data_IF_571785161281
#
_entry.id   IF_571785161281
#
_cell.length_a   1.000
_cell.length_b   1.000
_cell.length_c   1.000
_cell.angle_alpha   90.00
_cell.angle_beta   90.00
_cell.angle_gamma   90.00
#
_symmetry.space_group_name_H-M   'P 1'
#
loop_
_entity.id
_entity.type
_entity.pdbx_description
1 polymer ?
#
# COMPACT_ATOMS: atom_id res chain seq x y z
N UNK A 1 -19.98 -22.78 27.95
CA UNK A 1 -19.15 -23.77 27.19
C UNK A 1 -18.09 -23.89 27.74
N UNK A 2 -17.50 -24.95 28.44
CA UNK A 2 -16.12 -25.54 28.62
C UNK A 2 -15.43 -24.98 27.25
N UNK A 3 -14.58 -24.28 27.58
CA UNK A 3 -13.38 -24.18 26.28
C UNK A 3 -12.30 -25.43 26.42
N UNK A 4 -12.64 -26.35 25.26
CA UNK A 4 -11.93 -27.51 25.46
C UNK A 4 -9.94 -27.08 25.11
N UNK A 5 -9.46 -27.31 26.14
CA UNK A 5 -7.79 -27.25 25.77
C UNK A 5 -7.09 -27.91 25.76
N UNK A 6 -5.89 -28.01 24.94
CA UNK A 6 -4.82 -28.59 25.42
C UNK A 6 -4.40 -29.93 26.79
N UNK A 7 -4.92 -29.03 27.33
CA UNK A 7 -4.76 -29.50 28.61
C UNK A 7 -6.06 -30.72 28.79
N UNK A 8 -6.84 -30.68 28.48
CA UNK A 8 -8.14 -31.51 28.82
C UNK A 8 -7.75 -32.82 27.59
N UNK A 9 -7.41 -32.79 26.76
CA UNK A 9 -6.67 -33.30 25.60
C UNK A 9 -5.41 -34.46 26.11
N UNK A 10 -4.67 -33.48 26.82
CA UNK A 10 -3.58 -34.46 27.59
C UNK A 10 -4.48 -35.15 28.47
N UNK A 11 -5.26 -35.07 29.39
CA UNK A 11 -5.53 -35.40 30.20
C UNK A 11 -6.77 -36.53 29.97
N UNK A 12 -7.40 -36.80 29.00
CA UNK A 12 -8.02 -37.46 28.11
C UNK A 12 -7.63 -38.67 27.47
N UNK A 13 -6.61 -38.22 27.12
CA UNK A 13 -5.30 -39.58 26.39
C UNK A 13 -4.78 -39.73 27.75
N UNK A 14 -4.33 -39.73 28.94
CA UNK A 14 -3.12 -40.22 29.35
C UNK A 14 -1.65 -40.10 29.03
N UNK A 15 -1.47 -38.53 28.40
CA UNK A 15 -0.06 -38.65 28.07
C UNK A 15 0.23 -36.92 28.29
N UNK A 16 1.60 -36.46 28.20
CA UNK A 16 2.29 -35.08 28.57
C UNK A 16 1.37 -34.06 27.82
N UNK A 17 1.26 -32.77 28.08
CA UNK A 17 1.09 -31.59 27.29
C UNK A 17 1.87 -31.26 26.04
N UNK A 18 3.18 -31.87 26.56
CA UNK A 18 4.49 -32.05 25.69
C UNK A 18 3.97 -33.02 24.38
N UNK A 19 3.58 -34.13 24.81
CA UNK A 19 3.38 -35.15 23.81
C UNK A 19 2.30 -34.86 22.45
N UNK A 20 0.82 -34.32 23.44
CA UNK A 20 -0.01 -34.00 22.54
C UNK A 20 0.15 -32.49 21.75
N UNK A 21 1.17 -31.66 22.36
CA UNK A 21 1.60 -30.14 21.22
C UNK A 21 2.55 -30.85 20.44
N UNK A 22 3.22 -31.93 20.63
CA UNK A 22 4.21 -32.32 19.30
C UNK A 22 3.57 -33.13 18.94
N UNK A 23 2.58 -34.01 18.70
CA UNK A 23 1.36 -34.94 17.79
C UNK A 23 1.23 -34.22 16.88
N UNK A 24 -0.03 -32.83 17.42
CA UNK A 24 -0.46 -31.87 16.69
C UNK A 24 0.70 -30.85 15.61
N UNK A 25 1.73 -31.34 15.91
CA UNK A 25 2.64 -30.46 15.28
C UNK A 25 3.45 -31.65 14.11
N UNK A 26 2.81 -32.51 14.06
CA UNK A 26 3.55 -34.11 13.11
C UNK A 26 4.92 -34.07 13.56
N UNK A 27 5.01 -33.94 15.14
CA UNK A 27 7.25 -34.05 15.28
C UNK A 27 7.14 -35.36 14.91
N UNK A 28 8.49 -36.06 14.49
CA UNK A 28 9.23 -37.50 14.36
C UNK A 28 9.26 -37.93 15.93
N UNK A 29 9.57 -37.51 16.80
CA UNK A 29 9.56 -37.87 17.86
C UNK A 29 8.26 -38.86 18.28
N UNK A 30 7.23 -38.24 18.02
CA UNK A 30 5.75 -39.44 18.53
C UNK A 30 5.82 -40.06 17.23
N UNK A 31 5.29 -41.54 17.47
CA UNK A 31 4.84 -42.59 16.90
C UNK A 31 3.41 -42.22 16.05
N UNK A 32 3.65 -43.10 14.58
CA UNK A 32 1.81 -42.69 14.27
C UNK A 32 1.13 -42.39 15.12
N UNK A 33 0.57 -44.02 15.84
CA UNK A 33 -0.58 -44.41 16.50
C UNK A 33 -0.58 -43.77 17.54
N UNK A 34 0.22 -42.95 18.04
CA UNK A 34 0.32 -41.67 19.53
C UNK A 34 -0.65 -40.43 18.83
N UNK A 35 0.42 -40.20 17.48
CA UNK A 35 -0.17 -39.10 16.14
C UNK A 35 -1.75 -39.14 15.92
N UNK A 36 -1.99 -40.30 15.60
CA UNK A 36 -3.30 -40.91 15.35
C UNK A 36 -4.60 -40.32 16.28
N UNK A 37 -4.63 -41.05 17.72
CA UNK A 37 -4.98 -41.05 19.08
C UNK A 37 -5.59 -39.82 18.92
N UNK A 38 -4.19 -38.53 18.84
CA UNK A 38 -4.25 -36.86 19.40
C UNK A 38 -5.16 -36.36 18.19
N UNK A 39 -5.15 -36.66 16.85
CA UNK A 39 -5.73 -35.89 16.55
C UNK A 39 -7.13 -36.33 16.08
N UNK A 40 -8.09 -37.86 16.62
CA UNK A 40 -9.15 -38.26 16.67
C UNK A 40 -9.59 -37.68 17.59
N UNK A 41 -8.84 -38.00 18.81
CA UNK A 41 -9.69 -37.13 20.34
C UNK A 41 -9.68 -35.63 19.87
N UNK A 42 -8.88 -34.51 19.45
CA UNK A 42 -8.96 -33.15 18.94
C UNK A 42 -10.43 -33.30 18.08
N UNK A 43 -10.50 -33.56 17.12
CA UNK A 43 -11.72 -33.85 16.05
C UNK A 43 -13.14 -34.30 17.13
N UNK A 44 -12.89 -35.08 18.09
CA UNK A 44 -14.18 -35.57 19.01
C UNK A 44 -14.39 -34.26 19.83
N UNK A 45 -13.25 -33.81 20.03
CA UNK A 45 -13.84 -32.95 20.98
C UNK A 45 -13.76 -31.65 20.22
N UNK A 46 -13.93 -31.25 19.31
CA UNK A 46 -13.76 -29.74 18.48
C UNK A 46 -12.57 -28.59 18.89
N UNK A 47 -11.31 -29.99 19.14
CA UNK A 47 -10.25 -28.73 19.75
C UNK A 47 -9.77 -28.26 18.54
N UNK A 48 -9.85 -26.69 18.69
CA UNK A 48 -8.83 -26.05 17.70
C UNK A 48 -7.26 -25.67 18.45
N UNK A 49 -6.19 -26.10 17.72
CA UNK A 49 -5.37 -25.78 18.79
C UNK A 49 -4.82 -24.12 18.35
N UNK A 50 -4.78 -23.18 19.60
CA UNK A 50 -4.42 -22.21 19.64
C UNK A 50 -2.95 -21.83 19.04
N UNK A 51 -3.38 -20.88 18.15
CA UNK A 51 -1.55 -20.54 17.33
C UNK A 51 -0.83 -19.83 17.78
N UNK A 52 -1.40 -18.93 19.05
CA UNK A 52 -1.09 -17.94 19.83
C UNK A 52 0.01 -18.52 20.96
N UNK A 53 -0.50 -19.93 21.57
CA UNK A 53 -0.38 -20.19 22.62
C UNK A 53 1.63 -21.26 22.28
N UNK A 54 1.55 -21.40 21.18
CA UNK A 54 3.05 -21.68 20.53
C UNK A 54 4.23 -20.37 19.86
N UNK A 55 3.48 -19.37 20.22
CA UNK A 55 4.32 -18.02 19.59
C UNK A 55 4.92 -17.42 20.69
N UNK A 56 4.25 -17.38 22.17
CA UNK A 56 4.66 -16.86 23.30
C UNK A 56 6.17 -17.32 23.50
N UNK A 57 6.16 -18.92 23.53
CA UNK A 57 7.39 -19.73 24.00
C UNK A 57 8.33 -19.67 22.49
N UNK A 58 7.93 -19.44 21.35
CA UNK A 58 8.88 -18.70 20.47
C UNK A 58 9.21 -17.70 19.86
N UNK A 59 8.96 -16.60 20.91
CA UNK A 59 9.21 -15.11 20.53
C UNK A 59 8.35 -14.63 18.93
N UNK A 60 7.35 -15.59 18.20
CA UNK A 60 7.38 -15.46 16.80
C UNK A 60 5.71 -15.58 16.49
N UNK A 61 5.20 -14.51 16.22
CA UNK A 61 3.19 -14.38 16.24
C UNK A 61 3.20 -15.23 15.10
N UNK A 62 4.08 -15.42 13.92
CA UNK A 62 3.68 -15.35 12.48
C UNK A 62 2.59 -14.58 12.11
N UNK A 63 2.71 -13.52 12.45
CA UNK A 63 1.76 -13.11 11.76
C UNK A 63 2.62 -11.35 11.20
N UNK A 64 2.53 -10.60 9.97
CA UNK A 64 2.80 -9.22 9.41
C UNK A 64 1.79 -8.49 9.74
N UNK A 65 1.91 -7.35 9.78
CA UNK A 65 1.43 -6.05 9.62
C UNK A 65 1.28 -5.17 8.73
N UNK A 66 0.06 -4.81 8.00
CA UNK A 66 0.69 -4.07 6.75
C UNK A 66 -0.28 -2.48 7.37
N UNK A 67 0.58 -1.30 7.94
CA UNK A 67 0.13 -0.36 7.87
C UNK A 67 -0.33 1.20 6.48
N UNK A 68 -1.39 1.23 6.61
CA UNK A 68 -1.49 2.15 5.23
C UNK A 68 -2.83 3.35 5.60
N UNK A 69 -2.89 3.86 5.03
CA UNK A 69 -3.88 5.33 4.68
C UNK A 69 -5.11 4.92 4.68
N UNK A 70 -5.92 4.18 3.83
CA UNK A 70 -6.99 3.71 3.16
C UNK A 70 -6.53 2.49 2.24
N UNK A 71 -7.98 1.75 1.94
CA UNK A 71 -7.34 0.55 1.34
C UNK A 71 -8.73 0.62 0.17
N UNK A 72 -9.39 1.68 0.03
CA UNK A 72 -10.29 2.24 -1.12
C UNK A 72 -9.85 2.64 -2.12
N UNK A 73 -8.50 2.81 -2.60
CA UNK A 73 -7.35 3.24 -3.71
C UNK A 73 -6.96 1.62 -4.14
N UNK A 74 -7.52 1.68 -5.40
CA UNK A 74 -7.13 0.30 -6.14
C UNK A 74 -5.58 -0.31 -6.19
N UNK A 75 -4.65 0.68 -6.51
CA UNK A 75 -3.27 0.70 -5.86
C UNK A 75 -2.75 -0.66 -4.24
N UNK A 76 -3.65 0.19 -3.18
CA UNK A 76 -3.34 -0.90 -2.28
C UNK A 76 -3.81 -1.75 -2.02
N UNK A 77 -5.10 -1.91 -2.60
CA UNK A 77 -6.13 -3.43 -2.67
C UNK A 77 -5.03 -4.45 -3.89
N UNK A 78 -4.36 -3.73 -4.47
CA UNK A 78 -3.91 -5.01 -5.33
C UNK A 78 -2.05 -5.16 -4.48
N UNK A 79 -1.66 -3.96 -3.68
CA UNK A 79 -0.04 -4.06 -2.96
C UNK A 79 -0.67 -5.17 -1.81
N UNK A 80 -1.56 -4.99 -1.52
CA UNK A 80 -2.33 -5.94 -0.03
C UNK A 80 -2.06 -7.29 -0.71
N UNK A 81 -2.80 -7.57 -1.73
CA UNK A 81 -3.15 -9.00 -2.88
C UNK A 81 -1.33 -9.85 -3.17
N UNK A 82 -0.19 -8.55 -3.70
CA UNK A 82 1.09 -9.07 -3.26
C UNK A 82 1.24 -9.38 -2.13
N UNK A 83 1.08 -9.01 -1.46
CA UNK A 83 1.86 -9.17 0.41
C UNK A 83 1.28 -10.39 0.77
N UNK A 84 -0.41 -10.57 0.58
CA UNK A 84 -0.67 -11.79 1.61
C UNK A 84 -0.31 -13.40 0.58
N UNK A 85 -0.13 -13.00 -0.77
CA UNK A 85 0.40 -14.42 -1.53
C UNK A 85 1.26 -14.72 -1.01
N UNK A 86 2.81 -14.00 -0.72
CA UNK A 86 3.69 -13.76 -0.27
C UNK A 86 4.31 -14.23 1.51
N UNK A 87 3.06 -13.87 2.08
CA UNK A 87 3.09 -14.25 3.63
C UNK A 87 2.20 -15.54 3.70
N UNK A 88 1.37 -15.90 2.63
CA UNK A 88 0.70 -17.60 2.59
C UNK A 88 1.52 -18.28 2.35
N UNK A 89 2.43 -18.59 1.21
CA UNK A 89 3.84 -18.73 1.47
C UNK A 89 4.79 -19.23 2.18
N UNK A 90 4.56 -18.09 2.93
CA UNK A 90 5.66 -18.68 4.19
C UNK A 90 4.68 -19.16 5.33
N UNK A 91 3.95 -18.79 5.57
CA UNK A 91 2.55 -19.43 6.33
C UNK A 91 2.34 -18.65 7.39
N UNK A 92 2.48 -17.22 7.25
CA UNK A 92 2.27 -15.80 7.75
C UNK A 92 0.67 -15.39 7.83
N UNK A 93 0.24 -15.20 8.81
CA UNK A 93 -1.33 -14.08 8.51
C UNK A 93 -0.51 -12.69 8.53
N UNK A 94 -1.59 -11.94 8.00
CA UNK A 94 -1.45 -10.77 7.75
C UNK A 94 -2.59 -9.91 8.18
N UNK A 95 -2.35 -8.56 9.28
CA UNK A 95 -2.77 -7.70 9.42
C UNK A 95 -2.94 -6.66 9.18
N UNK A 96 -4.14 -6.03 8.53
CA UNK A 96 -4.13 -4.55 8.04
C UNK A 96 -4.84 -3.48 9.14
N UNK A 97 -4.13 -2.53 9.53
CA UNK A 97 -4.29 -1.10 9.82
C UNK A 97 -4.54 -0.03 9.06
N UNK A 98 -4.96 0.56 9.60
CA UNK A 98 -5.96 1.93 8.30
C UNK A 98 -5.52 3.17 9.57
N UNK A 99 -4.72 4.35 8.96
CA UNK A 99 -4.40 5.37 9.62
C UNK A 99 -5.28 6.36 9.50
N UNK A 100 -6.16 6.18 8.38
CA UNK A 100 -6.93 7.55 7.71
C UNK A 100 -6.08 8.42 7.70
N UNK A 101 -4.88 8.83 7.23
CA UNK A 101 -3.82 10.03 7.03
C UNK A 101 -4.03 10.55 8.46
N UNK A 102 -4.01 9.98 9.52
CA UNK A 102 -3.66 10.61 10.87
C UNK A 102 -2.21 10.15 11.58
N UNK A 103 -1.18 11.16 11.63
CA UNK A 103 -0.08 10.74 12.63
C UNK A 103 0.02 10.19 13.88
N UNK A 104 -1.28 10.57 14.26
CA UNK A 104 -1.69 10.41 15.78
C UNK A 104 -2.29 8.42 15.62
N UNK A 105 -2.95 8.06 15.03
CA UNK A 105 -2.91 6.76 14.90
C UNK A 105 -2.16 5.86 14.47
N UNK A 106 -1.11 6.57 13.09
CA UNK A 106 -0.05 5.60 12.77
C UNK A 106 0.98 5.52 14.10
N UNK A 107 1.11 6.43 14.79
CA UNK A 107 2.26 5.95 16.28
C UNK A 107 1.46 5.37 17.37
N UNK A 108 0.21 5.15 17.33
CA UNK A 108 -0.61 4.47 18.53
C UNK A 108 -0.53 3.07 17.89
N UNK A 109 -0.91 2.58 16.50
CA UNK A 109 -0.83 1.03 15.70
C UNK A 109 0.54 0.74 16.40
N UNK A 110 2.12 1.73 15.80
CA UNK A 110 3.10 1.22 15.64
C UNK A 110 3.46 0.62 17.42
N UNK A 111 2.62 1.87 18.62
CA UNK A 111 3.12 1.55 19.53
C UNK A 111 2.76 0.13 20.10
N UNK A 112 1.67 -0.21 20.05
CA UNK A 112 0.81 -1.79 19.88
C UNK A 112 2.01 -2.59 19.38
N UNK A 113 2.47 -2.71 18.48
CA UNK A 113 3.22 -3.97 17.89
C UNK A 113 4.64 -4.06 18.62
N UNK A 114 4.90 -2.91 19.71
CA UNK A 114 6.53 -3.43 20.67
C UNK A 114 5.84 -4.59 21.80
N UNK A 115 4.85 -4.61 21.71
CA UNK A 115 4.11 -6.04 22.71
C UNK A 115 4.48 -7.09 21.85
N UNK A 116 5.11 -7.09 20.71
CA UNK A 116 5.41 -8.56 20.10
C UNK A 116 4.12 -9.25 20.00
N UNK A 117 3.10 -8.13 19.20
CA UNK A 117 1.83 -8.75 18.45
C UNK A 117 2.14 -9.21 17.05
N UNK A 118 3.40 -8.78 16.32
CA UNK A 118 3.97 -9.27 14.91
C UNK A 118 5.13 -8.84 14.74
N UNK A 119 5.57 -9.96 13.84
CA UNK A 119 6.64 -10.15 13.61
C UNK A 119 7.58 -9.02 13.07
N UNK A 120 6.85 -8.50 12.02
CA UNK A 120 7.52 -7.27 11.10
C UNK A 120 5.87 -6.25 10.39
N UNK A 121 6.84 -5.12 9.92
CA UNK A 121 5.66 -4.48 9.14
C UNK A 121 6.48 -3.90 8.41
N UNK A 122 5.05 -4.02 7.02
CA UNK A 122 5.25 -3.61 6.15
C UNK A 122 3.96 -1.39 6.15
N UNK A 123 5.34 -0.45 5.59
CA UNK A 123 4.46 0.73 5.80
C UNK A 123 4.44 1.61 4.95
N UNK A 124 3.19 2.16 4.11
CA UNK A 124 3.17 3.13 3.71
C UNK A 124 2.12 4.50 4.84
N UNK A 125 3.73 5.47 4.75
CA UNK A 125 3.41 6.84 5.47
C UNK A 125 1.65 7.15 5.41
N UNK A 126 1.22 8.27 6.19
CA UNK A 126 0.01 9.40 6.09
C UNK A 126 1.01 10.79 5.70
N UNK A 127 -0.12 11.08 4.93
CA UNK A 127 0.41 13.08 4.66
C UNK A 127 0.77 13.97 5.98
N UNK A 128 0.13 13.07 7.02
CA UNK A 128 0.76 14.00 8.20
C UNK A 128 1.74 13.54 9.15
N UNK A 129 2.47 12.92 8.52
CA UNK A 129 3.36 12.14 9.04
C UNK A 129 4.83 13.31 9.00
N UNK A 130 4.96 13.68 10.58
CA UNK A 130 6.13 14.77 10.54
C UNK A 130 7.54 14.52 11.21
N UNK A 131 7.42 13.21 12.11
CA UNK A 131 8.55 12.67 12.75
C UNK A 131 8.60 11.14 12.88
N UNK A 132 9.85 10.57 12.81
CA UNK A 132 9.79 9.34 12.10
C UNK A 132 10.25 8.09 13.27
N UNK A 133 10.14 8.61 14.89
CA UNK A 133 10.87 8.55 15.88
C UNK A 133 10.02 7.05 16.31
N UNK A 134 8.95 7.29 16.07
CA UNK A 134 7.46 5.53 16.61
C UNK A 134 8.05 4.83 15.87
N UNK A 135 8.48 4.35 14.15
CA UNK A 135 9.05 4.05 13.18
C UNK A 135 10.72 3.17 13.72
N UNK A 136 11.52 4.34 14.12
CA UNK A 136 13.08 4.12 14.89
C UNK A 136 13.18 3.24 15.93
N UNK A 137 12.08 3.69 16.98
CA UNK A 137 11.60 3.14 18.47
C UNK A 137 11.46 1.48 18.23
N UNK A 138 10.51 1.50 17.27
CA UNK A 138 9.82 0.09 16.94
C UNK A 138 10.85 -0.98 15.99
N UNK A 139 11.94 -0.23 15.56
CA UNK A 139 12.88 -1.39 14.94
C UNK A 139 13.91 -1.65 15.81
N UNK A 140 14.56 -0.80 16.62
CA UNK A 140 15.45 -0.47 17.51
C UNK A 140 15.02 -2.17 18.69
N UNK A 141 13.83 -2.22 18.86
CA UNK A 141 13.08 -3.12 19.65
C UNK A 141 12.95 -4.80 18.68
N UNK A 142 13.64 -4.33 17.40
CA UNK A 142 14.38 -5.56 16.59
C UNK A 142 12.44 -6.07 15.79
N UNK A 143 12.08 -5.09 15.35
CA UNK A 143 10.61 -5.60 14.62
C UNK A 143 11.36 -4.94 12.91
N UNK A 144 11.28 -5.57 12.30
CA UNK A 144 11.88 -5.07 10.60
C UNK A 144 10.96 -4.33 10.66
N UNK A 145 11.17 -3.47 9.71
CA UNK A 145 9.84 -2.37 8.77
C UNK A 145 10.33 -2.34 7.21
N UNK A 146 9.55 -2.30 6.69
CA UNK A 146 9.79 -1.88 5.21
C UNK A 146 8.92 -1.10 4.70
N UNK A 147 9.45 0.07 3.96
CA UNK A 147 8.27 1.16 3.08
C UNK A 147 8.10 0.92 2.33
N UNK A 148 6.83 1.08 1.75
CA UNK A 148 6.48 0.65 0.38
C UNK A 148 5.50 2.08 -0.02
N UNK A 149 5.87 2.41 -1.45
CA UNK A 149 5.02 3.69 -1.29
C UNK A 149 5.48 4.89 -1.33
N UNK A 150 4.79 5.38 0.22
CA UNK A 150 4.70 6.72 0.77
C UNK A 150 5.86 6.16 1.93
N UNK A 151 7.41 6.85 1.05
CA UNK A 151 8.79 6.30 2.40
C UNK A 151 9.29 7.84 2.90
N UNK A 152 9.96 7.29 3.90
CA UNK A 152 10.73 8.26 4.78
C UNK A 152 12.24 8.26 3.97
N UNK A 153 12.43 9.10 3.70
CA UNK A 153 14.06 8.70 2.40
C UNK A 153 15.50 8.63 3.87
N UNK A 154 15.28 9.23 4.49
CA UNK A 154 15.96 9.57 5.85
C UNK A 154 16.25 8.21 6.71
N UNK A 155 15.16 7.33 7.18
CA UNK A 155 15.54 6.13 7.35
C UNK A 155 16.08 4.79 6.90
N UNK A 156 16.70 4.60 7.37
CA UNK A 156 17.97 3.50 7.27
C UNK A 156 17.10 1.79 6.93
N UNK A 157 16.43 1.61 6.22
CA UNK A 157 15.73 0.45 5.89
C UNK A 157 15.39 0.31 4.58
N UNK A 158 14.63 -0.27 4.33
CA UNK A 158 14.41 -0.77 2.56
C UNK A 158 12.96 -0.12 2.43
N UNK A 159 13.00 0.55 1.11
CA UNK A 159 11.83 1.06 0.20
C UNK A 159 11.38 0.78 -0.76
N UNK A 160 10.36 0.55 -1.23
CA UNK A 160 9.86 0.06 -2.48
C UNK A 160 9.00 0.70 -2.89
N UNK A 161 9.45 1.63 -3.95
CA UNK A 161 8.54 3.24 -5.25
C UNK A 161 8.76 2.21 -5.79
N UNK A 162 8.38 3.62 -6.83
CA UNK A 162 7.91 3.57 -8.40
C UNK A 162 8.89 4.83 -8.65
N UNK A 163 9.30 5.10 -10.06
CA UNK A 163 9.41 5.82 -10.82
C UNK A 163 8.73 7.28 -10.86
N UNK A 164 8.09 7.54 -10.10
CA UNK A 164 7.33 8.52 -9.57
C UNK A 164 7.97 10.09 -10.52
N UNK A 165 8.58 10.65 -10.52
CA UNK A 165 9.70 11.35 -11.03
C UNK A 165 9.43 11.15 -12.66
N UNK A 166 9.89 10.14 -13.07
CA UNK A 166 9.79 9.53 -14.68
C UNK A 166 8.64 9.89 -15.09
N UNK A 167 7.79 9.05 -13.88
CA UNK A 167 5.91 8.78 -14.29
C UNK A 167 4.85 9.98 -14.41
N UNK A 168 5.58 11.67 -13.61
CA UNK A 168 5.07 12.35 -13.67
C UNK A 168 5.84 13.54 -14.95
N UNK A 169 7.00 13.12 -15.82
CA UNK A 169 7.79 14.15 -16.83
C UNK A 169 7.03 12.98 -17.80
N UNK A 170 6.59 11.77 -17.71
CA UNK A 170 6.15 11.13 -18.76
C UNK A 170 4.54 11.28 -19.03
N UNK A 171 3.55 11.21 -18.03
CA UNK A 171 2.21 12.12 -17.98
C UNK A 171 2.30 13.52 -18.79
N UNK A 172 2.84 14.69 -18.28
CA UNK A 172 2.87 15.96 -18.88
C UNK A 172 3.64 15.80 -20.45
N UNK A 173 4.23 15.20 -21.06
CA UNK A 173 4.90 15.15 -22.21
C UNK A 173 3.98 14.54 -22.92
N UNK A 174 3.37 13.52 -22.44
CA UNK A 174 2.62 12.83 -23.13
C UNK A 174 1.20 13.40 -23.50
N UNK A 175 0.43 14.44 -22.95
CA UNK A 175 -0.26 15.91 -23.05
C UNK A 175 0.15 16.94 -23.43
N UNK A 176 1.73 16.90 -23.96
CA UNK A 176 2.19 17.89 -24.91
C UNK A 176 2.17 17.55 -26.20
N UNK A 177 2.60 16.24 -26.32
CA UNK A 177 2.39 15.61 -27.80
C UNK A 177 1.15 15.84 -28.06
N UNK A 178 0.02 15.18 -27.21
CA UNK A 178 -1.51 15.48 -27.58
C UNK A 178 -1.83 16.89 -28.09
N UNK A 179 -1.20 17.78 -28.23
CA UNK A 179 -1.25 19.15 -28.56
C UNK A 179 -1.73 20.05 -27.21
N UNK A 180 -1.72 19.86 -26.23
CA UNK A 180 -2.24 20.40 -24.92
C UNK A 180 -1.09 21.33 -24.87
N UNK A 181 -1.82 22.72 -23.96
CA UNK A 181 -0.95 23.91 -24.23
C UNK A 181 -0.79 24.47 -23.15
N UNK A 182 -1.79 24.21 -22.14
CA UNK A 182 -2.52 24.81 -20.70
C UNK A 182 -2.60 23.82 -20.00
N UNK A 183 -1.28 22.67 -18.92
CA UNK A 183 -1.64 21.54 -18.57
C UNK A 183 -1.58 22.20 -16.88
N UNK A 184 -2.38 21.40 -16.42
CA UNK A 184 -2.58 21.31 -14.85
C UNK A 184 -2.17 19.66 -14.15
N UNK A 185 -1.31 20.18 -12.99
CA UNK A 185 -1.57 18.83 -11.91
C UNK A 185 -2.06 18.88 -10.46
N UNK A 186 -2.79 18.07 -10.63
CA UNK A 186 -3.59 17.91 -9.24
C UNK A 186 -3.16 17.26 -8.48
N UNK A 187 -2.54 17.78 -6.88
CA UNK A 187 -2.20 16.41 -5.46
C UNK A 187 -2.88 17.23 -4.41
N UNK A 188 -3.00 16.37 -3.72
CA UNK A 188 -3.17 16.19 -2.62
C UNK A 188 -2.45 16.50 -1.53
N UNK A 189 -0.77 16.36 -1.65
CA UNK A 189 -0.17 16.75 -0.54
C UNK A 189 0.98 17.73 -1.38
N UNK A 190 1.58 17.77 -0.75
CA UNK A 190 3.18 18.38 -0.38
C UNK A 190 3.85 18.28 0.67
N UNK A 191 3.85 17.31 0.72
CA UNK A 191 4.29 16.14 2.33
C UNK A 191 5.03 14.93 1.48
N UNK A 192 4.35 14.68 0.63
CA UNK A 192 4.28 13.02 0.79
C UNK A 192 5.50 12.77 -0.40
N UNK A 193 6.61 12.10 -0.55
CA UNK A 193 7.59 11.75 -1.64
C UNK A 193 6.68 11.34 -3.51
N UNK A 194 5.91 10.70 -2.90
CA UNK A 194 5.35 10.82 -4.17
C UNK A 194 4.50 11.36 -5.22
N UNK A 195 3.87 12.52 -3.89
CA UNK A 195 3.62 13.91 -4.36
C UNK A 195 4.51 14.97 -5.17
N UNK A 196 5.45 15.15 -4.53
CA UNK A 196 6.74 15.80 -4.91
C UNK A 196 7.10 15.19 -5.96
N UNK A 197 7.84 13.87 -6.21
CA UNK A 197 8.11 13.46 -6.99
C UNK A 197 7.28 13.73 -8.20
N UNK A 198 6.30 13.24 -8.40
CA UNK A 198 5.14 13.27 -9.94
C UNK A 198 5.00 14.64 -10.04
N UNK A 199 5.07 15.79 -9.20
CA UNK A 199 5.02 17.03 -9.24
C UNK A 199 6.24 17.64 -9.95
N UNK A 200 7.42 17.41 -9.62
CA UNK A 200 8.59 17.67 -9.92
C UNK A 200 8.71 17.24 -11.63
N UNK A 201 8.57 16.14 -11.84
CA UNK A 201 8.77 15.49 -13.09
C UNK A 201 7.98 16.22 -14.52
N UNK A 202 6.62 16.28 -13.71
CA UNK A 202 5.75 16.96 -14.49
C UNK A 202 6.91 18.82 -14.88
N UNK A 203 6.44 19.05 -13.82
CA UNK A 203 7.24 20.95 -13.78
C UNK A 203 8.45 20.43 -15.04
N UNK A 204 9.31 19.52 -14.82
CA UNK A 204 10.50 19.43 -15.18
C UNK A 204 10.40 19.24 -16.85
N UNK A 205 9.11 18.35 -17.20
CA UNK A 205 8.46 18.03 -18.59
C UNK A 205 8.21 19.13 -19.34
N UNK A 206 7.30 19.87 -18.34
CA UNK A 206 6.97 21.40 -18.90
C UNK A 206 8.34 22.29 -19.31
N UNK A 207 9.00 22.51 -19.08
CA UNK A 207 10.33 23.28 -19.00
C UNK A 207 11.02 22.88 -20.23
N UNK A 208 11.14 21.51 -20.40
CA UNK A 208 12.05 21.28 -21.08
C UNK A 208 11.33 21.37 -22.75
N UNK A 209 9.77 21.17 -22.87
CA UNK A 209 9.14 21.85 -23.88
C UNK A 209 8.69 23.07 -24.16
N UNK A 210 9.18 23.59 -22.93
CA UNK A 210 9.11 25.36 -23.19
C UNK A 210 7.64 25.78 -22.92
N UNK A 211 6.86 25.05 -22.12
CA UNK A 211 5.26 25.22 -21.29
C UNK A 211 5.42 26.16 -20.66
N UNK A 212 4.31 27.06 -20.81
CA UNK A 212 3.98 27.90 -19.63
C UNK A 212 4.03 27.72 -18.40
N UNK A 213 4.69 28.05 -17.34
CA UNK A 213 4.12 28.00 -15.53
C UNK A 213 3.80 29.21 -15.18
N UNK A 214 1.89 28.81 -14.86
CA UNK A 214 1.11 29.78 -14.23
C UNK A 214 0.79 28.69 -12.90
N UNK A 215 0.10 29.98 -12.04
CA UNK A 215 -0.52 29.42 -10.78
C UNK A 215 -1.24 28.35 -10.95
N UNK A 216 -2.56 28.23 -12.26
CA UNK A 216 -3.25 27.12 -12.06
C UNK A 216 -2.54 25.79 -13.20
N UNK A 217 -1.04 26.16 -13.05
CA UNK A 217 0.07 24.56 -13.47
C UNK A 217 -0.07 23.79 -12.06
N UNK A 218 0.01 23.89 -10.64
CA UNK A 218 -0.07 22.77 -9.84
C UNK A 218 -1.57 23.47 -9.25
N UNK A 219 -2.35 22.18 -8.64
CA UNK A 219 -3.70 22.60 -8.16
C UNK A 219 -3.73 21.81 -6.81
N UNK A 220 -3.55 22.27 -5.75
CA UNK A 220 -3.50 21.88 -4.58
C UNK A 220 -4.71 21.50 -4.13
N UNK A 221 -5.38 20.12 -4.14
CA UNK A 221 -6.58 19.54 -3.59
C UNK A 221 -6.58 18.80 -2.24
N UNK A 222 -7.39 18.43 -1.39
CA UNK A 222 -7.38 17.54 -0.14
C UNK A 222 -7.88 15.80 -0.15
N UNK A 223 -7.86 15.66 0.65
CA UNK A 223 -8.58 14.65 0.91
C UNK A 223 -10.39 14.57 1.08
N UNK A 224 -10.92 15.70 0.96
CA UNK A 224 -12.09 15.92 0.89
C UNK A 224 -12.78 15.66 -0.41
N UNK A 225 -13.19 15.24 -0.89
CA UNK A 225 -13.83 15.11 -2.21
C UNK A 225 -14.99 16.37 -2.83
N UNK A 226 -15.82 16.61 -1.77
CA UNK A 226 -16.68 17.77 -2.23
C UNK A 226 -15.83 19.50 -2.34
N UNK A 227 -14.31 19.67 -1.46
CA UNK A 227 -13.91 20.76 -1.50
C UNK A 227 -12.73 20.97 -3.16
N UNK A 228 -12.49 19.30 -3.59
CA UNK A 228 -11.83 18.69 -4.57
C UNK A 228 -12.97 19.17 -5.63
N UNK A 229 -14.28 18.43 -5.83
CA UNK A 229 -14.79 18.94 -6.77
C UNK A 229 -15.43 20.83 -6.81
N UNK A 230 -15.28 21.35 -5.71
CA UNK A 230 -15.56 23.24 -6.19
C UNK A 230 -14.37 23.40 -6.91
N UNK A 231 -13.06 22.88 -6.13
CA UNK A 231 -11.69 23.62 -6.74
C UNK A 231 -11.42 23.28 -8.01
N UNK A 232 -11.74 22.12 -8.38
CA UNK A 232 -11.85 21.99 -9.91
C UNK A 232 -12.68 22.35 -10.99
N UNK A 233 -13.95 22.30 -10.17
CA UNK A 233 -14.96 23.20 -10.82
C UNK A 233 -14.46 24.93 -11.40
N UNK A 234 -14.67 25.62 -10.29
CA UNK A 234 -13.76 26.40 -10.40
C UNK A 234 -11.81 26.64 -11.45
N UNK A 235 -11.55 25.73 -11.36
CA UNK A 235 -10.15 25.67 -12.53
C UNK A 235 -10.84 25.84 -13.94
N UNK A 236 -11.94 24.55 -13.86
CA UNK A 236 -12.64 24.38 -15.50
C UNK A 236 -13.22 25.83 -15.78
N UNK A 237 -13.46 26.70 -14.87
CA UNK A 237 -14.57 27.72 -15.31
C UNK A 237 -13.51 29.12 -15.99
N UNK A 238 -12.55 28.69 -15.34
CA UNK A 238 -11.47 29.86 -15.50
C UNK A 238 -11.28 30.36 -17.36
N UNK A 239 -11.04 31.20 -17.22
CA UNK A 239 -10.49 31.99 -18.68
C UNK A 239 -9.04 31.34 -18.94
N UNK A 240 -8.15 31.24 -17.93
CA UNK A 240 -7.17 30.28 -18.68
C UNK A 240 -7.41 28.60 -18.48
N UNK A 241 -8.59 28.06 -18.43
CA UNK A 241 -8.53 26.11 -18.58
C UNK A 241 -7.92 25.81 -19.14
N UNK A 242 -7.32 24.66 -18.13
CA UNK A 242 -6.32 23.83 -18.21
C UNK A 242 -7.25 23.02 -19.64
N UNK A 243 -6.36 22.89 -20.57
CA UNK A 243 -6.17 21.82 -21.96
C UNK A 243 -5.58 20.04 -21.52
N UNK A 244 -5.27 20.08 -20.58
CA UNK A 244 -4.73 18.94 -20.11
C UNK A 244 -4.88 18.86 -18.52
N UNK A 245 -5.28 18.02 -18.07
CA UNK A 245 -5.12 17.32 -16.67
C UNK A 245 -4.37 16.53 -16.14
N UNK A 246 -2.88 16.27 -15.64
CA UNK A 246 -2.83 15.10 -14.87
C UNK A 246 -3.72 14.78 -13.22
N UNK A 247 -3.77 14.08 -12.87
CA UNK A 247 -4.61 13.96 -11.68
C UNK A 247 -3.72 12.85 -10.97
N UNK A 248 -2.91 13.06 -10.44
CA UNK A 248 -1.80 12.38 -9.35
C UNK A 248 -2.37 11.79 -8.60
N UNK A 249 -3.63 11.06 -8.40
CA UNK A 249 -3.94 10.45 -7.29
C UNK A 249 -5.28 9.70 -7.86
N UNK A 250 -5.74 8.57 -7.57
CA UNK A 250 -7.04 7.86 -7.94
C UNK A 250 -8.78 8.76 -7.65
N UNK A 251 -8.59 9.31 -6.82
CA UNK A 251 -9.31 10.07 -6.21
C UNK A 251 -10.05 11.45 -6.92
N UNK A 252 -9.01 11.83 -7.33
CA UNK A 252 -9.03 13.07 -8.18
C UNK A 252 -9.55 12.45 -9.56
N UNK A 253 -9.69 11.53 -10.39
CA UNK A 253 -9.74 11.65 -11.65
C UNK A 253 -11.26 11.43 -11.90
N UNK A 254 -12.43 10.73 -10.65
CA UNK A 254 -13.93 10.49 -10.97
C UNK A 254 -14.26 12.13 -9.97
N UNK A 255 -13.55 13.35 -9.46
CA UNK A 255 -14.05 13.89 -9.87
C UNK A 255 -13.55 15.29 -10.73
N UNK A 256 -12.64 15.16 -11.50
CA UNK A 256 -12.52 15.69 -12.96
C UNK A 256 -13.29 15.25 -13.99
N UNK A 257 -13.87 14.12 -14.21
CA UNK A 257 -14.73 13.29 -14.85
C UNK A 257 -16.38 13.59 -14.53
N UNK A 258 -16.65 13.99 -13.11
CA UNK A 258 -17.77 14.59 -12.70
C UNK A 258 -18.01 15.99 -12.94
N UNK A 259 -17.02 16.92 -12.94
CA UNK A 259 -16.78 18.41 -12.77
C UNK A 259 -17.10 18.41 -14.76
N UNK A 260 -16.26 17.57 -15.42
CA UNK A 260 -16.60 17.86 -16.82
C UNK A 260 -17.60 17.38 -17.14
N UNK A 261 -18.48 16.53 -16.78
CA UNK A 261 -19.98 16.50 -17.29
C UNK A 261 -20.81 17.27 -16.80
N UNK A 262 -20.88 17.56 -15.59
CA UNK A 262 -21.60 19.00 -14.94
C UNK A 262 -21.56 20.10 -15.79
N UNK A 263 -20.43 20.51 -15.94
CA UNK A 263 -20.05 21.31 -17.10
C UNK A 263 -20.60 21.29 -18.40
N UNK A 264 -20.71 20.21 -19.22
CA UNK A 264 -20.90 19.75 -20.27
C UNK A 264 -19.58 20.14 -21.39
N UNK A 265 -18.70 19.43 -20.70
CA UNK A 265 -17.08 19.46 -21.03
C UNK A 265 -16.76 18.47 -21.83
N UNK A 266 -16.55 18.36 -22.91
CA UNK A 266 -16.06 17.00 -23.40
C UNK A 266 -14.48 16.56 -23.42
N UNK A 267 -14.10 15.41 -22.77
CA UNK A 267 -12.95 14.65 -22.96
C UNK A 267 -12.86 13.82 -24.24
N UNK A 268 -12.14 13.58 -24.52
CA UNK A 268 -10.59 14.58 -24.75
C UNK A 268 -10.61 15.96 -25.46
N UNK A 269 -11.70 16.21 -26.15
CA UNK A 269 -11.95 17.17 -27.36
C UNK A 269 -11.60 19.29 -26.60
N UNK A 270 -12.49 18.91 -25.26
CA UNK A 270 -12.15 20.63 -24.37
C UNK A 270 -10.46 20.18 -23.31
N UNK A 271 -10.83 19.08 -22.65
CA UNK A 271 -10.16 18.53 -21.91
C UNK A 271 -9.44 17.09 -21.95
N UNK A 272 -8.10 17.19 -22.00
CA UNK A 272 -7.71 15.54 -22.47
C UNK A 272 -7.31 14.94 -20.49
N UNK A 273 -7.39 13.78 -20.20
CA UNK A 273 -7.15 13.77 -18.66
C UNK A 273 -6.18 12.55 -18.61
N UNK A 274 -5.38 12.61 -17.71
CA UNK A 274 -4.46 11.65 -17.63
C UNK A 274 -4.66 11.01 -15.94
N UNK A 275 -4.53 9.85 -15.16
CA UNK A 275 -4.87 9.74 -13.77
C UNK A 275 -3.33 8.90 -13.84
N UNK A 276 -3.09 9.02 -12.34
CA UNK A 276 -2.35 7.99 -11.81
C UNK A 276 -3.49 7.16 -11.21
N UNK A 277 -3.00 5.98 -11.57
CA UNK A 277 -4.67 4.68 -11.18
C UNK A 277 -4.36 2.91 -11.75
N UNK A 278 -4.93 2.38 -10.60
CA UNK A 278 -5.09 1.26 -11.05
C UNK A 278 -6.36 0.53 -10.75
N UNK A 279 -6.78 1.26 -11.43
CA UNK A 279 -8.51 0.74 -11.51
C UNK A 279 -9.25 -0.11 -12.91
N UNK A 280 -9.38 -1.27 -12.44
CA UNK A 280 -10.01 -2.12 -13.68
C UNK A 280 -10.72 -1.28 -14.60
N UNK A 281 -11.73 -0.50 -13.74
CA UNK A 281 -12.77 0.30 -14.83
C UNK A 281 -12.36 1.40 -16.03
N UNK A 282 -11.00 1.55 -15.87
CA UNK A 282 -10.15 2.53 -16.56
C UNK A 282 -10.57 2.62 -18.13
N UNK A 283 -10.74 1.21 -18.81
CA UNK A 283 -11.39 0.91 -19.92
C UNK A 283 -12.35 0.72 -20.32
N UNK A 284 -13.53 1.03 -19.45
CA UNK A 284 -14.98 1.38 -19.69
C UNK A 284 -15.65 2.64 -19.48
N UNK A 285 -14.37 3.21 -18.57
CA UNK A 285 -15.00 4.86 -18.36
C UNK A 285 -15.23 5.04 -19.82
N UNK A 286 -16.13 6.20 -20.09
CA UNK A 286 -16.38 6.93 -21.30
C UNK A 286 -16.07 8.71 -20.57
N UNK A 287 -15.12 8.69 -21.51
CA UNK A 287 -14.16 7.73 -22.52
C UNK A 287 -13.43 7.23 -21.63
N UNK A 288 -13.07 6.23 -22.29
CA UNK A 288 -12.05 5.10 -21.37
C UNK A 288 -10.09 5.98 -21.10
N UNK A 289 -10.20 5.62 -19.31
CA UNK A 289 -9.44 6.65 -19.03
C UNK A 289 -7.64 6.05 -19.11
N UNK A 290 -7.11 7.29 -19.97
CA UNK A 290 -5.84 7.10 -20.34
C UNK A 290 -4.71 7.12 -18.32
N UNK A 291 -4.12 6.59 -18.49
CA UNK A 291 -3.34 5.95 -16.89
C UNK A 291 -2.17 5.79 -16.55
N UNK A 292 -0.92 6.21 -15.84
CA UNK A 292 0.04 5.91 -15.07
C UNK A 292 -0.49 4.65 -14.17
N UNK A 293 -0.15 3.85 -14.73
CA UNK A 293 -0.69 2.74 -14.02
C UNK A 293 0.55 1.77 -13.29
N UNK A 294 0.66 2.08 -11.88
CA UNK A 294 1.87 1.81 -10.75
C UNK A 294 1.87 -0.04 -10.68
N UNK A 295 2.80 -1.00 -10.71
CA UNK A 295 2.95 -1.85 -10.95
C UNK A 295 2.30 -2.46 -8.96
N UNK A 296 1.50 -2.54 -8.27
CA UNK A 296 1.26 -2.33 -7.13
C UNK A 296 1.40 -3.73 -6.66
N UNK A 297 0.77 -4.80 -7.42
CA UNK A 297 1.11 -5.99 -6.87
C UNK A 297 2.61 -7.18 -6.91
N UNK A 298 3.28 -6.44 -7.58
CA UNK A 298 4.57 -6.40 -7.60
C UNK A 298 5.56 -6.03 -6.55
N UNK A 299 4.74 -4.67 -6.03
CA UNK A 299 5.66 -3.47 -5.32
C UNK A 299 4.88 -4.08 -3.86
N UNK A 300 4.20 -4.89 -3.47
CA UNK A 300 3.60 -5.97 -2.55
C UNK A 300 4.44 -6.88 -2.37
N UNK A 301 4.47 -7.98 -3.12
CA UNK A 301 5.83 -9.25 -3.43
C UNK A 301 7.10 -8.59 -3.00
N UNK A 302 7.35 -7.50 -3.50
CA UNK A 302 8.93 -6.80 -3.47
C UNK A 302 8.43 -6.42 -2.33
N UNK A 303 8.27 -5.78 -1.51
CA UNK A 303 8.46 -5.31 -0.05
C UNK A 303 8.04 -6.50 1.37
N UNK A 304 7.03 -7.05 0.82
CA UNK A 304 7.25 -8.60 1.68
C UNK A 304 8.26 -9.43 1.54
N UNK A 305 8.89 -9.85 0.24
CA UNK A 305 9.98 -10.35 0.05
C UNK A 305 10.89 -10.31 0.90
N UNK A 306 11.00 -8.65 1.11
CA UNK A 306 12.35 -8.04 1.51
C UNK A 306 12.09 -7.97 3.27
N UNK A 307 11.10 -8.20 3.53
CA UNK A 307 10.61 -8.53 5.10
C UNK A 307 10.80 -10.22 5.75
N UNK A 308 9.89 -10.76 4.78
CA UNK A 308 11.32 -11.76 4.87
C UNK A 308 12.14 -12.37 5.28
N UNK A 309 12.73 -11.92 4.24
CA UNK A 309 14.67 -12.08 4.14
C UNK A 309 14.95 -11.62 5.54
N UNK A 310 14.49 -10.56 5.59
CA UNK A 310 14.86 -10.04 7.58
C UNK A 310 14.89 -10.52 8.55
N UNK A 311 12.83 -11.48 8.39
CA UNK A 311 12.65 -12.55 9.50
C UNK A 311 13.71 -13.69 9.69
N UNK A 312 13.85 -14.03 8.31
CA UNK A 312 15.01 -15.43 8.33
C UNK A 312 16.15 -15.56 8.54
N UNK A 313 16.85 -14.24 7.87
CA UNK A 313 18.51 -13.98 7.88
C UNK A 313 18.93 -13.07 8.83
N UNK A 314 19.41 -13.83 10.12
CA UNK A 314 20.21 -12.86 10.93
C UNK A 314 21.14 -11.72 9.95
N UNK A 315 20.91 -10.84 11.10
CA UNK A 315 22.11 -9.86 10.01
C UNK A 315 21.75 -8.85 8.99
N UNK A 316 20.43 -9.58 8.31
CA UNK A 316 20.06 -9.29 6.90
C UNK A 316 20.05 -7.60 7.33
N UNK A 317 20.72 -6.80 6.19
CA UNK A 317 20.47 -5.68 6.17
C UNK A 317 19.78 -4.36 5.27
N UNK A 318 18.16 -4.61 5.57
CA UNK A 318 17.33 -3.78 4.74
C UNK A 318 17.71 -2.56 4.21
N UNK A 319 18.68 -1.67 4.73
CA UNK A 319 18.87 -0.48 3.91
C UNK A 319 19.65 -0.10 2.28
N UNK A 320 20.24 -1.90 2.30
CA UNK A 320 20.85 -2.15 1.45
C UNK A 320 19.67 -2.21 -0.06
N UNK A 321 18.65 -2.53 0.41
CA UNK A 321 17.57 -3.16 -0.41
C UNK A 321 16.80 -2.22 -1.17
N UNK A 322 16.93 -0.91 -1.25
CA UNK A 322 15.96 -0.27 -1.71
C UNK A 322 15.81 -0.71 -3.33
N UNK A 323 14.14 -0.60 -3.96
CA UNK A 323 14.00 -0.79 -5.45
C UNK A 323 12.60 0.12 -5.82
N UNK A 324 13.00 0.36 -6.87
CA UNK A 324 12.33 1.20 -7.68
C UNK A 324 11.66 0.60 -8.94
N UNK A 325 10.84 0.32 -8.72
CA UNK A 325 9.69 -0.45 -9.87
C UNK A 325 9.06 0.35 -10.81
N UNK A 326 9.22 0.25 -12.24
CA UNK A 326 8.65 1.10 -13.16
C UNK A 326 7.57 0.90 -13.35
N UNK A 327 6.30 2.00 -13.48
CA UNK A 327 5.10 2.67 -13.67
C UNK A 327 4.92 2.50 -15.59
N UNK A 328 3.41 2.12 -15.71
CA UNK A 328 3.19 2.15 -17.33
C UNK A 328 2.30 3.06 -17.52
N UNK A 329 2.87 3.89 -18.97
CA UNK A 329 1.47 4.67 -19.52
C UNK A 329 0.91 4.03 -20.12
N UNK A 330 -0.68 3.70 -19.84
CA UNK A 330 -1.83 3.46 -20.52
C UNK A 330 -2.33 4.47 -21.55
N UNK A 331 -2.38 4.29 -22.77
CA UNK A 331 -2.84 5.20 -23.25
C UNK A 331 -4.46 5.05 -23.92
N UNK A 332 -5.18 5.55 -23.53
CA UNK A 332 -6.77 5.31 -24.07
C UNK A 332 -7.56 6.77 -24.40
N UNK A 333 -8.72 6.72 -24.37
CA UNK A 333 -9.74 7.93 -25.13
C UNK A 333 -9.64 9.26 -24.26
N UNK A 334 -9.23 8.95 -23.31
CA UNK A 334 -9.25 10.24 -22.48
C UNK A 334 -8.20 11.45 -23.13
N UNK A 335 -7.53 10.80 -23.71
CA UNK A 335 -5.98 11.65 -24.11
C UNK A 335 -6.09 11.70 -26.15
N UNK A 336 -6.87 10.83 -26.45
CA UNK A 336 -6.33 10.48 -28.09
C UNK A 336 -7.62 11.40 -28.89
#
# INVERSE_FOLDING_TARGET
MNNVTIKTLAKELKVSVATVSKALKDSYDIGPATKQRVLEMADRLNYVPNPYAGSLRKRKSKTIAIVLPEVADSFFSLAINGIEAMAQEKGYHVLIYLTHESFAKEKAILKDFQSGRVDGVLISLTSETTSYEHIEELSERGVPVVFFDRVCEEMPTAKITTDDFDAGYLAAKHLIEKGCRRLSSLSISNSLSISNNRMEGFLQSLKDHGQEITPSTIVMCSNDLEKNHTVIKKLLASKGRPDGIVATVEKLITTVYLACAEMQLSIPQQVKVIGFSNLPTAPILNPSLTTITQPAFEMGKAASSLLFKALSKPGFLLQKESMVIKSVLSVRGSTQ
#
